data_IF_829830912460
#
_entry.id   IF_829830912460
#
_cell.length_a   1.000
_cell.length_b   1.000
_cell.length_c   1.000
_cell.angle_alpha   90.00
_cell.angle_beta   90.00
_cell.angle_gamma   90.00
#
_symmetry.space_group_name_H-M   'P 1'
#
loop_
_entity.id
_entity.type
_entity.pdbx_description
1 polymer ?
#
# COMPACT_ATOMS: atom_id res chain seq x y z
N UNK A 1 -10.20 -27.01 4.17
CA UNK A 1 -10.99 -26.16 5.42
C UNK A 1 -10.85 -24.92 4.60
N UNK A 2 -11.87 -24.50 5.44
CA UNK A 2 -12.55 -22.98 4.92
C UNK A 2 -11.97 -22.04 6.38
N UNK A 3 -11.37 -20.92 5.72
CA UNK A 3 -10.95 -19.70 6.17
C UNK A 3 -10.96 -18.42 6.03
N UNK A 4 -11.98 -17.74 6.87
CA UNK A 4 -12.13 -16.64 6.95
C UNK A 4 -11.54 -15.48 7.21
N UNK A 5 -11.29 -14.63 6.58
CA UNK A 5 -10.47 -13.41 6.75
C UNK A 5 -11.47 -12.09 6.96
N UNK A 6 -11.05 -11.43 7.96
CA UNK A 6 -12.22 -10.16 8.18
C UNK A 6 -11.22 -9.13 7.80
N UNK A 7 -10.71 -8.40 6.83
CA UNK A 7 -9.65 -7.60 6.60
C UNK A 7 -10.59 -6.14 6.66
N UNK A 8 -9.22 -5.06 6.55
CA UNK A 8 -9.87 -3.33 6.71
C UNK A 8 -9.97 -3.47 5.58
N UNK A 9 -10.77 -2.21 5.57
CA UNK A 9 -11.40 -0.97 4.48
C UNK A 9 -10.30 -0.21 4.01
N UNK A 10 -8.86 0.05 4.74
CA UNK A 10 -7.82 0.54 4.42
C UNK A 10 -6.91 -0.08 3.41
N UNK A 11 -6.22 0.20 2.28
CA UNK A 11 -5.58 0.10 1.77
C UNK A 11 -4.17 -0.33 2.08
N UNK A 12 -3.53 0.45 2.55
CA UNK A 12 -2.59 0.22 3.88
C UNK A 12 -2.65 -0.74 5.14
N UNK A 13 -3.59 -0.75 5.64
CA UNK A 13 -3.95 -1.74 7.13
C UNK A 13 -3.87 -2.97 6.01
N UNK A 14 -4.17 -3.31 4.80
CA UNK A 14 -4.64 -4.43 4.34
C UNK A 14 -3.10 -4.97 3.85
N UNK A 15 -2.67 -4.46 3.19
CA UNK A 15 -1.34 -4.91 2.66
C UNK A 15 -0.34 -5.01 3.70
N UNK A 16 -0.39 -4.47 4.56
CA UNK A 16 0.42 -4.89 5.93
C UNK A 16 0.15 -6.19 6.54
N UNK A 17 -1.59 -6.53 6.01
CA UNK A 17 -1.29 -7.56 6.98
C UNK A 17 -1.57 -8.85 5.68
N UNK A 18 -0.92 -8.83 4.36
CA UNK A 18 -0.96 -9.55 3.86
C UNK A 18 0.17 -11.24 4.13
N UNK A 19 1.09 -10.45 4.58
CA UNK A 19 1.96 -11.99 5.03
C UNK A 19 1.81 -12.44 6.28
N UNK A 20 0.63 -11.68 7.18
CA UNK A 20 -0.10 -13.10 8.02
C UNK A 20 -0.81 -13.91 7.12
N UNK A 21 -1.86 -13.60 6.12
CA UNK A 21 -2.80 -14.21 5.13
C UNK A 21 -1.65 -15.76 4.89
N UNK A 22 -0.40 -14.79 4.02
CA UNK A 22 0.12 -16.33 3.43
C UNK A 22 1.11 -16.47 4.36
N UNK A 23 0.84 -16.35 5.96
CA UNK A 23 1.05 -17.52 7.04
C UNK A 23 0.37 -18.67 7.27
N UNK A 24 -0.94 -18.04 7.15
CA UNK A 24 -2.71 -19.17 7.34
C UNK A 24 -2.25 -19.94 5.89
N UNK A 25 -2.22 -19.26 4.98
CA UNK A 25 -2.12 -19.80 2.98
C UNK A 25 -0.74 -21.55 3.63
N UNK A 26 0.63 -20.66 3.74
CA UNK A 26 1.91 -21.84 4.14
C UNK A 26 1.37 -23.02 4.66
N UNK A 27 0.68 -22.98 5.98
CA UNK A 27 0.24 -23.70 6.72
C UNK A 27 -1.06 -24.64 6.80
N UNK A 28 -1.43 -24.02 5.66
CA UNK A 28 -3.03 -24.49 5.32
C UNK A 28 -3.14 -24.74 3.84
N UNK A 29 -1.95 -25.06 2.94
CA UNK A 29 -1.79 -24.72 1.53
C UNK A 29 -3.11 -25.54 0.70
N UNK A 30 -3.93 -26.59 1.31
CA UNK A 30 -5.19 -27.02 0.56
C UNK A 30 -6.40 -26.25 1.18
N UNK A 31 -6.69 -25.33 1.62
CA UNK A 31 -7.38 -24.12 2.35
C UNK A 31 -8.17 -23.44 1.85
N UNK A 32 -9.40 -23.28 1.66
CA UNK A 32 -10.19 -22.00 1.00
C UNK A 32 -10.42 -20.96 1.23
N UNK A 33 -9.96 -19.70 0.60
CA UNK A 33 -9.87 -18.54 1.29
C UNK A 33 -11.60 -17.69 1.39
N UNK A 34 -11.84 -17.48 2.14
CA UNK A 34 -12.93 -15.84 2.08
C UNK A 34 -12.97 -14.85 2.54
N UNK A 35 -12.75 -13.48 1.81
CA UNK A 35 -12.29 -12.34 2.46
C UNK A 35 -13.56 -11.81 2.46
N UNK A 36 -13.60 -11.06 3.59
CA UNK A 36 -14.65 -9.86 4.00
C UNK A 36 -13.81 -8.56 4.31
N UNK A 37 -14.15 -7.61 3.09
CA UNK A 37 -12.92 -6.75 2.86
C UNK A 37 -13.86 -5.35 2.38
N UNK A 38 -13.95 -4.24 2.38
CA UNK A 38 -13.76 -3.28 1.66
C UNK A 38 -13.47 -3.33 0.11
N UNK A 39 -13.64 -2.38 -1.18
CA UNK A 39 -14.34 -2.49 -2.52
C UNK A 39 -12.95 -2.34 -2.81
N UNK A 40 -11.83 -1.43 -2.93
CA UNK A 40 -10.98 -1.05 -3.18
C UNK A 40 -9.79 -1.83 -2.50
N UNK A 41 -9.93 -1.67 -1.37
CA UNK A 41 -8.63 -2.81 -0.47
C UNK A 41 -8.91 -4.64 -1.52
N UNK A 42 -9.75 -4.82 -1.15
CA UNK A 42 -10.78 -6.26 -1.78
C UNK A 42 -9.58 -6.32 -3.41
N UNK A 43 -9.12 -5.44 -4.18
CA UNK A 43 -8.51 -5.93 -5.14
C UNK A 43 -7.04 -6.44 -4.66
N UNK A 44 -6.36 -6.21 -3.70
CA UNK A 44 -5.16 -6.61 -2.83
C UNK A 44 -5.34 -8.54 -3.05
N UNK A 45 -6.44 -9.08 -2.70
CA UNK A 45 -6.77 -10.19 -2.50
C UNK A 45 -7.24 -11.27 -4.06
N UNK A 46 -7.33 -10.25 -5.20
CA UNK A 46 -8.32 -10.77 -6.54
C UNK A 46 -7.28 -11.94 -7.29
N UNK A 47 -6.10 -12.00 -7.22
CA UNK A 47 -5.78 -13.29 -7.22
C UNK A 47 -4.48 -14.31 -6.15
N UNK A 48 -5.52 -14.06 -5.52
CA UNK A 48 -5.07 -14.86 -3.98
C UNK A 48 -5.15 -16.66 -3.98
N UNK A 49 -4.28 -17.33 -4.04
CA UNK A 49 -4.30 -18.53 -4.27
C UNK A 49 -5.60 -19.07 -3.34
N UNK A 50 -5.87 -19.85 -3.82
CA UNK A 50 -7.30 -21.21 -3.21
C UNK A 50 -8.38 -19.85 -3.13
N UNK A 51 -8.29 -19.07 -3.47
CA UNK A 51 -9.60 -17.83 -3.34
C UNK A 51 -10.96 -18.29 -3.78
N UNK A 52 -11.80 -18.37 -2.64
CA UNK A 52 -13.17 -18.85 -2.38
C UNK A 52 -14.14 -18.03 -2.87
N UNK A 53 -13.95 -16.49 -2.25
CA UNK A 53 -15.15 -15.73 -2.33
C UNK A 53 -14.05 -14.66 -1.73
N UNK A 54 -14.56 -13.04 -2.20
CA UNK A 54 -14.44 -11.65 -1.75
C UNK A 54 -15.78 -11.18 -1.66
N UNK A 55 -15.93 -10.83 -0.29
CA UNK A 55 -17.23 -9.92 0.25
C UNK A 55 -16.79 -8.79 0.55
N UNK A 56 -17.45 -7.98 -0.92
CA UNK A 56 -17.19 -6.25 -0.15
C UNK A 56 -17.77 -5.84 0.26
N UNK A 57 -17.07 -5.24 1.80
CA UNK A 57 -18.21 -4.17 2.41
C UNK A 57 -18.15 -2.79 2.16
N UNK A 58 -19.29 -2.37 1.91
CA UNK A 58 -19.51 -0.60 1.70
C UNK A 58 -20.04 -0.47 3.10
N UNK A 59 -19.76 0.72 3.88
CA UNK A 59 -19.96 1.17 5.05
C UNK A 59 -21.27 1.66 4.57
N UNK A 60 -22.48 1.22 5.04
CA UNK A 60 -23.95 1.74 4.78
C UNK A 60 -24.91 3.01 6.25
N UNK A 61 -25.67 3.53 5.88
CA UNK A 61 -26.46 3.89 6.19
C UNK A 61 -26.82 3.11 8.06
N UNK A 62 -26.58 3.30 9.19
CA UNK A 62 -27.65 2.75 10.35
C UNK A 62 -26.27 1.51 10.53
N UNK A 63 -25.44 1.39 9.98
CA UNK A 63 -24.55 0.09 10.03
C UNK A 63 -25.23 -1.35 9.61
N UNK A 64 -26.26 -1.71 8.53
CA UNK A 64 -27.34 -2.67 7.62
C UNK A 64 -26.22 -3.27 6.70
N UNK A 65 -25.23 -3.09 6.93
CA UNK A 65 -23.94 -3.50 5.91
C UNK A 65 -23.55 -5.28 7.08
N UNK A 66 -23.13 -4.70 8.18
CA UNK A 66 -23.26 -6.01 9.27
C UNK A 66 -24.14 -7.07 9.22
N UNK A 67 -25.46 -7.18 8.97
CA UNK A 67 -26.12 -7.88 8.38
C UNK A 67 -26.11 -8.95 7.34
N UNK A 68 -25.92 -8.25 6.01
CA UNK A 68 -25.44 -8.64 4.91
C UNK A 68 -24.12 -9.92 5.10
N UNK A 69 -23.57 -9.03 6.10
CA UNK A 69 -22.06 -9.79 6.05
C UNK A 69 -22.39 -10.61 6.54
N UNK A 70 -23.33 -11.06 7.76
CA UNK A 70 -23.54 -12.01 8.53
C UNK A 70 -24.58 -12.68 7.94
N UNK A 71 -25.23 -12.64 6.74
CA UNK A 71 -26.43 -13.49 5.88
C UNK A 71 -25.05 -14.12 4.58
N UNK A 72 -24.31 -13.75 4.60
CA UNK A 72 -23.30 -14.41 4.07
C UNK A 72 -22.78 -15.46 4.07
N UNK A 73 -22.47 -15.27 5.44
CA UNK A 73 -21.32 -16.49 6.63
C UNK A 73 -21.95 -17.28 7.37
N UNK A 74 -23.18 -16.87 7.86
CA UNK A 74 -23.82 -17.64 9.34
C UNK A 74 -23.99 -19.26 9.34
N UNK A 75 -24.28 -19.68 7.54
CA UNK A 75 -24.70 -21.00 7.54
C UNK A 75 -23.28 -21.91 7.02
N UNK A 76 -21.83 -21.28 7.28
CA UNK A 76 -21.02 -21.87 6.96
C UNK A 76 -20.13 -22.29 8.22
N UNK A 77 -19.89 -23.34 8.23
CA UNK A 77 -18.83 -23.62 9.70
C UNK A 77 -17.36 -23.35 9.01
N UNK A 78 -16.61 -22.34 9.82
CA UNK A 78 -15.39 -21.99 9.42
C UNK A 78 -14.52 -23.27 9.97
N UNK A 79 -13.43 -23.64 9.70
CA UNK A 79 -12.25 -23.99 10.19
C UNK A 79 -11.36 -23.04 10.91
N UNK A 80 -11.27 -21.65 10.51
CA UNK A 80 -10.12 -20.76 11.46
C UNK A 80 -11.24 -19.15 11.06
N UNK A 81 -11.01 -18.31 11.65
CA UNK A 81 -11.31 -16.83 11.42
C UNK A 81 -10.60 -16.26 11.64
N UNK A 82 -10.06 -15.20 10.96
CA UNK A 82 -9.02 -14.91 11.03
C UNK A 82 -9.33 -12.84 11.09
N UNK A 83 -9.87 -12.56 12.20
CA UNK A 83 -10.08 -10.92 12.03
C UNK A 83 -9.16 -9.95 12.85
N UNK A 84 -9.10 -9.38 11.72
CA UNK A 84 -7.79 -8.16 11.59
C UNK A 84 -8.27 -6.95 11.69
N UNK A 85 -9.78 -6.65 12.33
CA UNK A 85 -10.48 -5.46 12.41
C UNK A 85 -11.36 -5.54 14.41
N UNK A 86 -11.09 -6.65 14.89
CA UNK A 86 -11.61 -7.04 16.24
C UNK A 86 -13.67 -6.50 15.78
N UNK A 87 -13.66 -7.40 14.79
CA UNK A 87 -14.99 -7.31 14.45
C UNK A 87 -16.30 -8.11 15.00
N UNK A 88 -17.06 -7.35 15.52
CA UNK A 88 -18.26 -8.37 16.04
C UNK A 88 -18.72 -9.22 15.60
N UNK A 89 -18.88 -9.36 13.94
CA UNK A 89 -19.03 -10.56 13.60
C UNK A 89 -18.52 -11.92 13.93
N UNK A 90 -16.77 -11.56 14.37
CA UNK A 90 -16.60 -13.04 14.42
C UNK A 90 -17.08 -13.87 15.60
N UNK A 91 -17.72 -13.06 16.30
CA UNK A 91 -18.15 -13.65 17.69
C UNK A 91 -19.35 -14.56 17.39
N UNK A 92 -20.60 -13.78 16.26
CA UNK A 92 -21.57 -14.77 15.48
C UNK A 92 -21.45 -16.02 14.98
N UNK A 93 -20.88 -16.09 14.38
CA UNK A 93 -20.09 -17.01 13.20
C UNK A 93 -19.85 -18.50 13.65
N UNK A 94 -20.05 -19.56 13.35
CA UNK A 94 -19.86 -20.72 13.49
C UNK A 94 -18.15 -21.28 13.44
N UNK A 95 -17.03 -21.27 14.02
CA UNK A 95 -16.01 -21.74 13.87
C UNK A 95 -15.05 -22.65 14.36
N UNK A 96 -14.30 -23.68 14.15
CA UNK A 96 -13.32 -24.32 15.21
C UNK A 96 -12.60 -23.48 16.00
N UNK A 97 -11.87 -22.45 15.13
CA UNK A 97 -10.54 -21.75 16.00
C UNK A 97 -10.75 -20.17 15.31
N UNK A 98 -10.14 -19.53 16.51
CA UNK A 98 -10.57 -17.78 15.96
C UNK A 98 -9.45 -16.98 16.35
N UNK A 99 -8.90 -16.30 15.56
CA UNK A 99 -7.76 -15.02 16.05
C UNK A 99 -8.49 -13.52 16.13
N UNK A 100 -8.41 -12.66 16.59
CA UNK A 100 -9.13 -11.35 16.73
C UNK A 100 -7.92 -10.33 17.19
N UNK A 101 -7.19 -10.30 16.04
CA UNK A 101 -6.22 -9.02 16.17
C UNK A 101 -6.66 -7.70 16.64
N UNK A 102 -6.24 -7.61 17.45
CA UNK A 102 -6.28 -5.84 18.59
C UNK A 102 -5.10 -4.81 18.48
N UNK A 103 -5.67 -4.00 17.37
CA UNK A 103 -4.36 -2.63 17.25
C UNK A 103 -4.18 -1.99 17.82
N UNK A 104 -2.65 -2.25 18.22
CA UNK A 104 -2.52 -0.93 19.24
C UNK A 104 -1.83 0.33 18.57
N UNK A 105 -2.07 0.97 19.18
CA UNK A 105 -2.14 2.64 17.99
C UNK A 105 -0.37 3.64 18.44
N UNK A 106 0.11 2.90 19.66
CA UNK A 106 1.19 3.57 19.79
C UNK A 106 2.66 2.22 19.45
N UNK A 107 2.09 1.47 18.80
CA UNK A 107 3.22 -0.13 18.30
C UNK A 107 3.43 0.41 16.77
N UNK A 108 4.40 -0.34 16.53
CA UNK A 108 4.85 -0.38 14.98
C UNK A 108 3.48 -1.42 14.44
N UNK A 109 3.16 -1.25 13.29
CA UNK A 109 1.98 -2.01 12.82
C UNK A 109 1.87 -3.15 12.43
N UNK A 110 3.32 -3.71 11.57
CA UNK A 110 3.67 -4.94 11.35
C UNK A 110 4.05 -6.07 12.02
N UNK A 111 5.18 -4.92 13.36
CA UNK A 111 5.35 -5.93 14.09
C UNK A 111 4.26 -6.65 15.20
N UNK A 112 3.63 -6.04 15.76
CA UNK A 112 1.73 -6.05 16.52
C UNK A 112 1.41 -7.30 15.76
N UNK A 113 0.96 -7.61 13.98
CA UNK A 113 0.89 -8.63 13.63
C UNK A 113 1.98 -9.62 13.78
N UNK A 114 2.92 -9.39 13.17
CA UNK A 114 3.79 -10.55 13.40
C UNK A 114 4.09 -11.69 14.80
N UNK A 115 3.90 -10.64 15.61
CA UNK A 115 4.09 -11.18 17.03
C UNK A 115 2.80 -11.49 17.55
N UNK A 116 1.70 -11.17 17.43
CA UNK A 116 0.01 -11.65 17.46
C UNK A 116 0.40 -12.69 17.12
N UNK A 117 0.85 -12.74 15.56
CA UNK A 117 0.22 -14.49 14.77
C UNK A 117 1.40 -15.10 15.16
N UNK A 118 2.47 -15.26 15.86
CA UNK A 118 3.60 -15.53 16.08
C UNK A 118 4.47 -16.04 14.52
N UNK A 119 4.26 -15.06 13.51
CA UNK A 119 4.66 -15.44 11.95
C UNK A 119 5.71 -15.63 12.16
N UNK A 120 6.84 -16.11 11.21
CA UNK A 120 8.50 -15.81 10.83
C UNK A 120 8.21 -15.31 9.73
N UNK A 121 6.53 -14.95 8.75
CA UNK A 121 7.03 -14.54 7.95
C UNK A 121 6.33 -12.82 8.14
N UNK A 122 7.71 -11.93 7.76
CA UNK A 122 7.66 -10.46 7.81
C UNK A 122 7.48 -9.89 6.21
N UNK A 123 7.48 -10.92 5.52
CA UNK A 123 7.40 -10.22 4.41
C UNK A 123 5.81 -10.33 3.42
N UNK A 124 5.65 -9.14 2.98
CA UNK A 124 4.17 -8.55 2.59
C UNK A 124 4.77 -9.52 0.83
N UNK A 125 3.40 -9.45 0.59
CA UNK A 125 3.23 -10.33 -0.61
C UNK A 125 2.19 -9.88 -1.36
N UNK A 126 1.84 -9.34 -2.80
CA UNK A 126 0.83 -9.70 -3.55
C UNK A 126 1.27 -10.07 -4.91
N UNK A 127 -0.36 -11.22 -5.39
CA UNK A 127 -0.29 -11.91 -5.87
C UNK A 127 -0.76 -11.24 -7.13
N UNK A 128 0.12 -11.53 -8.20
CA UNK A 128 -0.52 -11.10 -9.51
C UNK A 128 -0.77 -12.07 -10.67
N UNK A 129 -1.85 -11.68 -11.80
CA UNK A 129 -2.33 -12.62 -12.67
C UNK A 129 -1.34 -13.10 -14.18
N UNK A 130 -1.11 -13.75 -14.26
CA UNK A 130 -0.12 -14.08 -15.86
C UNK A 130 -0.73 -12.85 -17.28
N UNK A 131 -1.95 -12.60 -16.79
CA UNK A 131 -2.20 -11.75 -18.03
C UNK A 131 -1.65 -9.73 -17.19
N UNK A 132 -1.21 -10.18 -16.07
CA UNK A 132 -0.73 -8.66 -15.47
C UNK A 132 0.51 -8.54 -15.75
N UNK A 133 1.45 -9.69 -15.47
CA UNK A 133 2.87 -9.80 -15.97
C UNK A 133 2.74 -9.49 -17.55
N UNK A 134 2.02 -10.38 -18.31
CA UNK A 134 2.61 -9.90 -20.15
C UNK A 134 2.28 -8.31 -20.19
N UNK A 135 1.20 -7.92 -20.20
CA UNK A 135 0.67 -6.44 -19.99
C UNK A 135 1.92 -5.84 -19.53
N UNK A 136 3.01 -6.29 -18.66
CA UNK A 136 3.85 -5.19 -18.02
C UNK A 136 5.12 -5.46 -19.09
N UNK A 137 5.27 -6.67 -19.00
CA UNK A 137 6.59 -7.28 -19.92
C UNK A 137 5.87 -6.87 -21.78
N UNK A 138 5.37 -6.41 -21.73
CA UNK A 138 5.09 -5.72 -23.13
C UNK A 138 4.91 -4.40 -23.29
N UNK A 139 4.94 -3.44 -21.88
CA UNK A 139 4.84 -2.53 -21.82
C UNK A 139 6.35 -1.65 -21.77
N UNK A 140 6.83 -2.51 -20.83
CA UNK A 140 8.32 -1.99 -19.75
C UNK A 140 9.66 -2.65 -21.13
N UNK A 141 10.49 -1.53 -21.43
CA UNK A 141 11.46 -1.90 -22.09
C UNK A 141 12.90 -1.81 -21.43
N UNK A 142 13.51 -3.19 -20.88
CA UNK A 142 14.28 -3.29 -19.73
C UNK A 142 15.42 -2.68 -19.92
N UNK A 143 15.73 -1.89 -21.11
CA UNK A 143 17.20 -0.79 -21.45
C UNK A 143 16.76 0.55 -20.62
N UNK A 144 15.61 0.66 -19.84
CA UNK A 144 15.26 1.91 -19.04
C UNK A 144 15.16 1.58 -17.52
N UNK A 145 15.58 2.44 -16.80
CA UNK A 145 15.36 2.34 -15.53
C UNK A 145 13.75 3.00 -14.93
N UNK A 146 13.25 2.60 -14.47
CA UNK A 146 11.84 2.78 -13.94
C UNK A 146 11.67 3.64 -12.32
N UNK A 147 11.47 4.60 -12.48
CA UNK A 147 10.65 5.31 -11.25
C UNK A 147 9.73 5.59 -10.56
N UNK A 148 8.90 4.92 -9.50
CA UNK A 148 7.72 4.69 -9.33
C UNK A 148 7.64 5.84 -8.44
N UNK A 149 6.44 6.89 -9.27
CA UNK A 149 5.54 8.45 -8.44
C UNK A 149 4.52 8.20 -7.81
N UNK A 150 4.62 8.95 -6.88
CA UNK A 150 2.91 8.66 -5.85
C UNK A 150 2.99 10.10 -5.64
N UNK A 151 2.49 11.15 -6.34
CA UNK A 151 2.12 12.71 -5.75
C UNK A 151 1.21 12.93 -5.17
N UNK A 152 -0.12 12.01 -5.08
CA UNK A 152 -0.95 12.66 -4.50
C UNK A 152 -1.42 11.39 -2.69
N UNK A 153 -2.46 11.64 -2.40
CA UNK A 153 -2.83 11.05 -1.20
C UNK A 153 -3.95 11.66 -0.84
N UNK A 154 -4.38 10.97 0.19
CA UNK A 154 -6.23 11.39 0.58
C UNK A 154 -6.40 12.20 1.87
N UNK A 155 -5.14 12.86 2.27
CA UNK A 155 -5.02 13.83 3.13
C UNK A 155 -4.10 14.53 2.88
N UNK A 156 -3.89 15.89 2.43
CA UNK A 156 -3.17 17.11 1.56
C UNK A 156 -2.21 17.19 2.81
N UNK A 157 -2.06 17.43 4.27
CA UNK A 157 -0.87 17.77 5.24
C UNK A 157 0.25 16.59 4.89
N UNK A 158 -0.20 15.78 4.08
CA UNK A 158 1.06 14.56 4.30
C UNK A 158 1.40 14.31 2.37
N UNK A 159 1.03 16.10 1.54
CA UNK A 159 1.64 15.59 0.16
C UNK A 159 2.53 16.51 0.16
N UNK A 160 3.97 15.66 -0.32
CA UNK A 160 4.85 16.99 -0.55
C UNK A 160 4.59 17.55 -1.79
N UNK A 161 4.78 18.95 -1.94
CA UNK A 161 5.00 19.81 -3.21
C UNK A 161 5.18 19.25 -4.06
N UNK A 162 4.30 19.58 -5.28
CA UNK A 162 4.16 19.53 -6.43
C UNK A 162 5.52 19.96 -7.28
N UNK A 163 5.57 20.94 -6.69
CA UNK A 163 7.12 21.59 -6.86
C UNK A 163 8.37 20.75 -6.67
N UNK A 164 8.05 20.29 -5.24
CA UNK A 164 9.62 19.44 -5.18
C UNK A 164 9.58 18.19 -6.00
N UNK A 165 8.62 17.37 -6.23
CA UNK A 165 8.56 16.39 -7.52
C UNK A 165 9.23 17.12 -9.01
N UNK A 166 8.14 18.13 -9.34
CA UNK A 166 9.14 18.52 -10.92
C UNK A 166 10.73 18.78 -10.61
N UNK A 167 11.07 19.40 -9.36
CA UNK A 167 12.66 19.86 -9.25
C UNK A 167 13.32 18.29 -9.16
N UNK A 168 13.04 17.28 -8.45
CA UNK A 168 13.57 15.98 -8.15
C UNK A 168 13.38 15.11 -9.64
N UNK A 169 12.26 15.05 -10.10
CA UNK A 169 12.65 14.54 -11.69
C UNK A 169 13.16 15.24 -12.43
N UNK A 170 13.64 16.40 -12.57
CA UNK A 170 14.36 16.98 -13.30
C UNK A 170 15.89 16.76 -13.17
N UNK A 171 16.15 16.70 -11.66
CA UNK A 171 17.62 16.15 -11.27
C UNK A 171 17.44 14.72 -11.73
N UNK A 172 16.57 13.58 -11.92
CA UNK A 172 16.86 12.72 -12.12
C UNK A 172 16.93 12.11 -13.40
N UNK A 173 16.69 12.62 -14.48
CA UNK A 173 16.59 13.20 -15.71
C UNK A 173 18.03 13.70 -16.21
N UNK A 174 18.26 14.89 -15.59
CA UNK A 174 20.13 15.11 -15.98
C UNK A 174 21.31 13.85 -15.40
N UNK A 175 20.75 13.44 -14.26
CA UNK A 175 21.43 12.47 -13.77
C UNK A 175 21.48 11.16 -14.09
N UNK A 176 20.30 10.59 -15.14
CA UNK A 176 20.52 9.41 -15.51
C UNK A 176 19.74 9.66 -16.95
N UNK A 177 20.67 8.97 -17.58
CA UNK A 177 19.90 9.40 -18.89
C UNK A 177 18.48 7.91 -19.88
N UNK A 178 18.62 6.76 -19.23
CA UNK A 178 18.24 5.88 -19.27
C UNK A 178 16.65 5.64 -18.50
N UNK A 179 16.27 6.50 -17.61
CA UNK A 179 15.39 6.97 -16.76
C UNK A 179 13.74 7.06 -16.94
N UNK A 180 12.65 6.64 -17.25
CA UNK A 180 11.77 6.44 -17.26
C UNK A 180 10.73 6.70 -15.98
N UNK A 181 9.74 7.38 -15.64
CA UNK A 181 8.74 7.47 -15.05
C UNK A 181 7.53 6.58 -14.91
N UNK A 182 6.81 6.35 -13.91
CA UNK A 182 5.58 5.59 -13.53
C UNK A 182 5.03 6.74 -12.99
N UNK A 183 3.80 6.94 -13.15
CA UNK A 183 2.39 8.04 -12.01
C UNK A 183 1.84 7.03 -11.57
N UNK A 184 1.59 6.69 -10.30
CA UNK A 184 0.58 6.18 -9.40
C UNK A 184 -0.22 6.97 -8.45
N UNK A 185 -1.57 6.21 -8.60
CA UNK A 185 -3.02 6.97 -7.45
C UNK A 185 -4.18 6.64 -8.26
N UNK A 186 -4.93 7.51 -7.34
CA UNK A 186 -6.65 7.20 -7.72
C UNK A 186 -6.82 7.90 -9.38
N UNK A 187 -7.91 7.66 -9.69
CA UNK A 187 -8.17 8.46 -10.87
C UNK A 187 -8.64 9.98 -10.54
N UNK A 188 -9.28 10.24 -9.57
CA UNK A 188 -8.98 11.58 -8.97
C UNK A 188 -7.87 12.20 -8.76
N UNK A 189 -6.98 11.62 -8.34
CA UNK A 189 -5.35 12.61 -8.00
C UNK A 189 -5.05 12.96 -9.35
N UNK A 190 -5.49 12.22 -10.40
CA UNK A 190 -4.74 12.28 -11.40
C UNK A 190 -4.91 13.84 -12.00
N UNK A 191 -5.86 14.67 -12.16
CA UNK A 191 -5.97 15.68 -12.43
C UNK A 191 -5.75 16.80 -11.00
N UNK A 192 -5.18 16.40 -10.23
CA UNK A 192 -4.83 17.31 -9.11
C UNK A 192 -3.21 17.34 -9.41
N UNK A 193 -2.70 16.55 -9.11
CA UNK A 193 -1.29 16.47 -9.09
C UNK A 193 -0.70 15.90 -10.64
N UNK A 194 -1.22 15.03 -11.50
CA UNK A 194 -0.17 14.60 -12.53
C UNK A 194 0.04 15.94 -13.63
N UNK A 195 -0.79 16.80 -13.77
CA UNK A 195 -0.87 17.46 -14.89
C UNK A 195 -0.02 18.73 -14.52
N UNK A 196 0.39 19.06 -12.94
CA UNK A 196 1.39 19.87 -12.53
C UNK A 196 3.10 19.48 -12.64
N UNK A 197 3.23 17.88 -12.90
CA UNK A 197 4.64 16.89 -13.07
C UNK A 197 4.28 16.90 -14.72
N UNK A 198 3.33 16.72 -15.64
CA UNK A 198 3.44 16.26 -16.84
C UNK A 198 4.25 17.37 -17.97
N UNK A 199 3.72 18.75 -17.37
CA UNK A 199 3.92 19.98 -17.90
C UNK A 199 5.27 20.36 -18.05
N UNK A 200 6.01 19.50 -17.41
CA UNK A 200 7.59 19.77 -16.86
C UNK A 200 8.56 18.60 -17.10
N UNK A 201 8.12 17.73 -17.41
CA UNK A 201 8.92 16.03 -18.16
C UNK A 201 8.36 16.05 -19.79
N UNK A 202 9.30 15.61 -20.46
CA UNK A 202 9.06 14.60 -21.98
C UNK A 202 7.60 13.49 -21.54
N UNK A 203 6.76 13.55 -22.31
CA UNK A 203 6.14 12.72 -22.73
C UNK A 203 5.69 11.37 -22.30
N UNK A 204 7.44 11.31 -23.40
CA UNK A 204 7.75 10.25 -23.72
C UNK A 204 8.50 9.60 -22.57
N UNK A 205 9.11 10.16 -21.45
CA UNK A 205 9.37 9.44 -20.03
C UNK A 205 8.09 9.42 -19.04
N UNK A 206 7.07 9.35 -19.23
CA UNK A 206 6.03 9.30 -18.44
C UNK A 206 5.37 8.07 -18.38
N UNK A 207 4.75 7.24 -18.13
CA UNK A 207 3.71 6.33 -17.99
C UNK A 207 2.97 6.46 -17.11
N UNK A 208 1.81 6.69 -17.66
CA UNK A 208 0.39 6.69 -16.66
C UNK A 208 -0.55 5.78 -15.82
N UNK A 209 0.04 5.62 -14.91
CA UNK A 209 -0.95 4.45 -14.18
C UNK A 209 -2.33 4.51 -13.35
N UNK A 210 -2.22 6.11 -13.05
CA UNK A 210 -3.70 6.96 -11.62
C UNK A 210 -4.97 6.21 -12.15
N UNK A 211 -5.67 6.02 -11.65
CA UNK A 211 -6.68 5.27 -11.55
C UNK A 211 -6.53 3.30 -11.75
N UNK A 212 -5.64 2.89 -12.13
CA UNK A 212 -5.03 1.61 -12.51
C UNK A 212 -5.29 0.66 -11.36
N UNK A 213 -6.03 -0.56 -11.54
CA UNK A 213 -6.00 -1.66 -10.44
C UNK A 213 -4.46 -2.13 -9.50
N UNK A 214 -4.56 -2.25 -8.37
CA UNK A 214 -3.68 -2.38 -7.48
C UNK A 214 -2.72 -3.54 -7.27
N UNK A 215 -3.26 -4.48 -8.41
CA UNK A 215 -2.67 -5.77 -8.57
C UNK A 215 -1.71 -5.14 -9.84
N UNK A 216 -2.30 -4.65 -10.95
CA UNK A 216 -1.30 -4.46 -12.42
C UNK A 216 -0.59 -3.21 -11.81
N UNK A 217 -0.95 -2.36 -10.80
CA UNK A 217 0.22 -1.49 -10.48
C UNK A 217 1.21 -2.32 -9.54
N UNK A 218 0.80 -3.32 -8.70
CA UNK A 218 1.96 -3.77 -8.17
C UNK A 218 2.94 -4.87 -9.11
N UNK A 219 2.33 -5.29 -10.35
CA UNK A 219 2.90 -6.10 -11.32
C UNK A 219 3.76 -5.01 -12.00
N UNK A 220 3.42 -3.62 -12.29
CA UNK A 220 4.43 -2.72 -12.48
C UNK A 220 5.84 -2.23 -11.64
N UNK A 221 5.34 -2.14 -10.48
CA UNK A 221 6.08 -2.22 -9.18
C UNK A 221 7.39 -3.46 -9.21
N UNK A 222 7.04 -4.42 -9.15
CA UNK A 222 8.07 -5.87 -9.34
C UNK A 222 8.29 -5.80 -10.52
N UNK A 223 8.63 -5.04 -11.53
CA UNK A 223 9.49 -4.69 -12.78
C UNK A 223 9.83 -3.52 -12.71
N UNK A 224 10.01 -2.41 -11.47
CA UNK A 224 10.51 -1.00 -11.64
C UNK A 224 11.97 -1.38 -10.54
N UNK A 225 12.69 -0.21 -10.24
CA UNK A 225 13.74 -0.01 -9.54
C UNK A 225 13.54 0.67 -8.60
N UNK A 226 12.65 1.43 -8.32
CA UNK A 226 12.75 2.27 -6.99
C UNK A 226 11.01 3.11 -6.98
N UNK A 227 10.60 3.23 -5.83
CA UNK A 227 9.35 3.86 -5.77
C UNK A 227 9.68 5.06 -4.73
N UNK A 228 8.94 6.45 -4.75
CA UNK A 228 9.25 7.55 -3.85
C UNK A 228 7.81 8.06 -4.35
N UNK A 229 7.65 8.30 -2.87
CA UNK A 229 5.80 8.55 -2.45
C UNK A 229 5.54 9.12 -1.20
N UNK A 230 4.72 9.55 -0.77
CA UNK A 230 4.14 10.29 0.79
C UNK A 230 3.63 9.06 1.37
N UNK A 231 3.55 9.04 2.50
CA UNK A 231 3.06 7.43 3.51
C UNK A 231 1.66 7.78 2.92
N UNK A 232 1.09 6.43 2.30
CA UNK A 232 0.29 6.22 1.34
C UNK A 232 0.11 4.45 1.63
N UNK A 233 -1.16 3.83 1.03
CA UNK A 233 -1.57 2.37 1.03
C UNK A 233 -0.19 2.10 -0.84
N UNK A 234 -0.31 3.16 -1.80
CA UNK A 234 0.82 2.74 -2.70
C UNK A 234 2.11 2.70 -2.10
N UNK A 235 2.85 3.37 -0.99
CA UNK A 235 4.20 2.97 -0.21
C UNK A 235 4.24 1.78 -0.02
N UNK A 236 2.89 1.04 1.17
CA UNK A 236 2.78 -0.22 1.48
C UNK A 236 2.74 -1.32 0.49
N UNK A 237 2.05 -0.87 -0.67
CA UNK A 237 2.00 -1.79 -2.04
C UNK A 237 3.78 -2.10 -2.77
N UNK A 238 4.22 -0.87 -2.97
CA UNK A 238 5.50 -0.96 -3.39
C UNK A 238 6.71 -1.82 -2.48
N UNK A 239 6.46 -1.76 -1.28
CA UNK A 239 7.16 -2.57 -0.63
C UNK A 239 6.62 -4.44 -0.58
N UNK A 240 5.32 -4.38 -0.57
CA UNK A 240 5.06 -5.82 -1.13
C UNK A 240 5.07 -5.70 -2.42
N UNK A 241 5.97 -5.33 -3.25
CA UNK A 241 6.31 -5.45 -4.63
C UNK A 241 7.94 -5.89 -4.63
N UNK A 242 7.95 -5.61 -3.44
CA UNK A 242 9.21 -5.89 -3.15
C UNK A 242 10.41 -4.60 -3.58
N UNK A 243 9.76 -3.90 -4.06
CA UNK A 243 10.57 -2.24 -4.66
C UNK A 243 11.35 -1.59 -4.02
N UNK A 244 12.51 -1.29 -4.14
CA UNK A 244 13.43 0.18 -3.16
C UNK A 244 12.37 1.08 -3.19
N UNK A 245 12.50 1.73 -1.85
CA UNK A 245 11.18 2.38 -1.56
C UNK A 245 11.56 3.43 -0.66
N UNK A 246 11.35 4.90 -0.96
CA UNK A 246 11.61 5.83 -0.67
C UNK A 246 10.25 6.62 0.10
N UNK A 247 9.77 6.51 0.94
CA UNK A 247 8.29 7.17 1.68
C UNK A 247 8.95 8.53 2.36
N UNK A 248 7.77 9.26 1.98
CA UNK A 248 8.07 10.67 2.58
C UNK A 248 6.92 10.47 3.72
N UNK A 249 7.31 11.53 4.75
CA UNK A 249 6.62 11.66 6.28
C UNK A 249 6.85 13.13 6.85
N UNK A 250 5.93 13.56 7.02
CA UNK A 250 5.97 14.51 7.78
C UNK A 250 4.72 14.83 9.01
N UNK A 251 3.53 14.83 9.18
CA UNK A 251 2.12 14.85 9.86
C UNK A 251 1.84 13.94 10.94
N UNK A 252 2.25 12.62 9.90
CA UNK A 252 2.69 11.17 10.29
C UNK A 252 3.40 10.20 10.90
N UNK A 253 2.98 9.31 11.41
CA UNK A 253 3.76 8.50 12.66
C UNK A 253 4.80 7.29 11.77
N UNK A 254 5.94 8.21 11.18
CA UNK A 254 6.59 6.94 10.78
C UNK A 254 7.52 5.98 11.55
N UNK A 255 7.42 5.99 12.97
CA UNK A 255 7.74 4.78 14.08
C UNK A 255 6.71 3.79 13.74
N UNK A 256 5.05 3.91 13.56
CA UNK A 256 4.47 3.16 13.51
C UNK A 256 4.06 2.58 12.00
N UNK A 257 4.24 3.19 11.18
CA UNK A 257 3.95 2.86 9.36
C UNK A 257 5.33 3.11 8.72
N UNK A 258 6.49 3.58 9.34
CA UNK A 258 7.38 3.39 8.31
C UNK A 258 8.04 2.08 8.07
N UNK A 259 8.56 1.52 6.85
CA UNK A 259 9.15 0.06 6.87
C UNK A 259 10.74 0.43 7.01
N UNK A 260 11.32 -1.39 7.86
CA UNK A 260 12.35 -1.24 8.34
C UNK A 260 13.50 -2.06 7.65
N UNK A 261 12.99 -2.66 6.58
CA UNK A 261 13.51 -3.02 5.37
C UNK A 261 14.67 -2.31 4.96
N UNK A 262 15.86 -3.33 4.44
CA UNK A 262 17.18 -2.97 4.30
C UNK A 262 17.14 -1.96 2.88
N UNK A 263 16.05 -2.32 1.78
CA UNK A 263 15.84 -1.41 0.52
C UNK A 263 14.62 -0.47 0.98
N UNK A 264 14.68 0.12 2.10
CA UNK A 264 13.35 0.91 2.38
C UNK A 264 13.62 1.84 3.21
N UNK A 265 13.51 3.06 2.76
CA UNK A 265 13.99 4.61 3.60
C UNK A 265 13.10 5.50 3.41
N UNK A 266 13.11 6.39 4.78
CA UNK A 266 12.02 6.82 5.40
C UNK A 266 13.05 8.67 5.25
N UNK A 267 12.26 9.40 4.93
CA UNK A 267 12.63 10.77 5.20
C UNK A 267 11.10 11.40 5.68
N UNK A 268 11.54 12.31 6.47
CA UNK A 268 10.57 13.09 7.04
C UNK A 268 11.00 14.63 7.22
N UNK A 269 10.18 14.91 7.26
CA UNK A 269 10.40 16.67 7.96
C UNK A 269 11.07 17.02 8.92
N UNK A 270 11.76 18.11 8.89
CA UNK A 270 12.02 18.37 10.25
C UNK A 270 11.65 18.32 11.60
N UNK A 271 10.73 18.85 11.64
CA UNK A 271 9.86 18.48 12.44
C UNK A 271 8.74 17.40 12.40
N UNK A 272 8.75 16.07 14.06
CA UNK A 272 8.39 15.07 13.95
C UNK A 272 7.21 14.90 13.95
N UNK A 273 6.94 13.78 14.74
CA UNK A 273 5.27 13.63 14.47
C UNK A 273 4.65 14.13 15.75
N UNK A 274 5.53 14.04 17.01
CA UNK A 274 4.82 14.78 18.25
C UNK A 274 4.59 16.21 17.76
N UNK A 275 5.42 16.88 17.22
CA UNK A 275 5.27 18.46 16.97
C UNK A 275 3.82 18.43 16.44
N UNK A 276 3.48 17.77 15.56
CA UNK A 276 2.30 17.67 14.01
C UNK A 276 1.43 17.28 15.17
N UNK A 277 1.47 16.31 16.12
CA UNK A 277 0.30 16.00 16.66
C UNK A 277 -0.45 16.98 17.42
N UNK A 278 0.25 17.93 18.08
CA UNK A 278 0.27 19.30 19.08
C UNK A 278 -0.58 20.21 18.62
N UNK A 279 -0.38 20.41 16.96
CA UNK A 279 -1.58 21.53 16.22
C UNK A 279 -2.47 20.72 15.71
N UNK A 280 -3.08 22.00 15.59
CA UNK A 280 -4.75 21.74 14.73
C UNK A 280 -4.01 22.20 13.39
N UNK A 281 -3.83 21.13 12.38
CA UNK A 281 -3.43 20.97 11.39
C UNK A 281 -4.61 21.58 9.94
N UNK A 282 -4.78 22.42 9.17
CA UNK A 282 -5.40 23.13 8.01
C UNK A 282 -5.44 22.24 7.35
N UNK A 283 -6.75 21.77 6.45
CA UNK A 283 -6.69 20.31 5.84
C UNK A 283 -6.58 20.65 4.39
N UNK A 284 -5.70 21.67 4.09
CA UNK A 284 -5.54 22.51 2.84
C UNK A 284 -4.64 22.64 2.13
N UNK A 285 -3.69 22.83 3.77
CA UNK A 285 -2.23 23.03 3.61
C UNK A 285 -1.09 21.60 3.71
N UNK A 286 -0.42 22.04 2.29
CA UNK A 286 1.16 20.92 3.25
C UNK A 286 1.91 21.32 4.04
N UNK A 287 2.31 20.49 4.71
CA UNK A 287 3.13 20.42 5.66
C UNK A 287 4.55 19.70 5.69
N UNK A 288 4.36 18.98 4.65
CA UNK A 288 5.82 18.49 3.59
C UNK A 288 6.86 19.46 2.90
N UNK A 289 6.93 20.54 3.38
CA UNK A 289 7.85 21.71 2.89
C UNK A 289 9.66 21.28 3.39
N UNK A 290 9.73 20.79 4.29
CA UNK A 290 11.07 20.88 4.70
C UNK A 290 12.10 19.82 4.43
N UNK A 291 11.17 18.85 3.36
CA UNK A 291 11.65 17.76 2.92
C UNK A 291 12.17 18.55 1.34
N UNK A 292 13.60 18.43 1.22
CA UNK A 292 13.89 18.77 -0.18
C UNK A 292 14.42 18.23 -0.80
N UNK A 293 13.97 17.90 -2.09
CA UNK A 293 14.73 17.08 -3.60
C UNK A 293 15.99 16.35 -3.39
N UNK A 294 16.75 17.29 -3.01
CA UNK A 294 18.45 16.86 -2.72
C UNK A 294 18.34 15.31 -1.86
N UNK A 295 17.89 15.46 -0.95
CA UNK A 295 17.76 14.80 0.53
C UNK A 295 17.14 13.11 -0.29
N UNK A 296 16.32 13.01 -1.07
CA UNK A 296 15.96 12.23 -1.86
C UNK A 296 17.20 11.51 -2.95
N UNK A 297 18.00 12.69 -3.78
CA UNK A 297 18.87 12.02 -4.69
C UNK A 297 20.11 12.04 -3.73
N UNK A 298 20.06 12.36 -2.60
CA UNK A 298 21.51 11.66 -1.74
C UNK A 298 21.11 10.22 -1.38
N UNK A 299 20.03 10.12 -0.86
CA UNK A 299 19.84 8.63 -0.83
C UNK A 299 19.56 7.63 -1.80
N UNK A 300 18.80 7.59 -2.67
CA UNK A 300 19.42 7.26 -4.57
C UNK A 300 20.68 6.75 -4.60
N UNK A 301 21.23 8.15 -4.30
CA UNK A 301 23.07 7.64 -5.25
C UNK A 301 23.98 7.16 -3.92
N UNK A 302 24.04 7.67 -2.88
CA UNK A 302 24.52 6.63 -1.87
C UNK A 302 24.16 5.53 -1.37
N UNK A 303 23.21 4.66 -1.95
CA UNK A 303 22.97 3.63 -1.96
C UNK A 303 22.43 2.81 -3.24
N UNK A 304 23.09 3.17 -4.57
CA UNK A 304 22.73 2.65 -5.75
C UNK A 304 21.44 2.02 -5.94
N UNK A 305 20.55 2.84 -5.79
CA UNK A 305 18.92 2.86 -6.22
C UNK A 305 18.79 2.78 -7.67
N UNK A 306 19.30 3.26 -8.44
CA UNK A 306 19.08 3.55 -9.95
C UNK A 306 20.24 3.32 -10.69
#
# INVERSE_FOLDING_TARGET
MKILVISSNLIGDTILSTGIVDHFLKNNPNSQFTFIIGPTAGQIYQHFPNLEKIILIKKEKFNTHWLTMYLHCWNIKWDIIVDLRSSFLSFLLFHNKKYIFKKDKKKHHLDQLISFFQSHESDLNIYISSKEESIVRNKLNPQYKYVVICPGGNWEPKIWPSSNYNQLLKILLKKFSNIKFITVGSAKEENLYLNSIKNNIPEDKIINLMGVSLTLTSAYMKKSHLFIGNDSGLMHLSVASHLNTIGLFGPTNDHIYGHRRKNCFVIRTKEDYNYFNRLTLEKSKSYMTTIHPDQVVDIITNNNLL
#
